data_IF_209246514494
#
_entry.id   IF_209246514494
#
_cell.length_a   1.000
_cell.length_b   1.000
_cell.length_c   1.000
_cell.angle_alpha   90.00
_cell.angle_beta   90.00
_cell.angle_gamma   90.00
#
_symmetry.space_group_name_H-M   'P 1'
#
loop_
_entity.id
_entity.type
_entity.pdbx_description
1 polymer ?
#
# COMPACT_ATOMS: atom_id res chain seq x y z
N UNK A 1 8.07 -2.96 13.39
CA UNK A 1 7.58 -3.16 12.03
C UNK A 1 7.31 -2.30 11.57
N UNK A 2 7.46 -2.47 10.12
CA UNK A 2 7.09 -1.80 8.77
C UNK A 2 5.77 -2.06 8.38
N UNK A 3 4.71 -1.02 8.08
CA UNK A 3 3.44 -0.95 7.55
C UNK A 3 3.17 -0.32 6.29
N UNK A 4 3.12 -0.70 5.14
CA UNK A 4 2.84 -0.25 4.02
C UNK A 4 1.36 0.42 4.33
N UNK A 5 0.59 1.05 3.44
CA UNK A 5 -1.28 1.88 3.92
C UNK A 5 -1.26 2.25 2.35
N UNK A 6 -2.67 2.20 2.24
CA UNK A 6 -3.29 2.63 1.05
C UNK A 6 -4.20 4.03 1.37
N UNK A 7 -4.41 4.58 0.13
CA UNK A 7 -5.24 5.98 0.33
C UNK A 7 -6.49 6.33 1.64
N UNK A 8 -6.73 5.30 1.53
CA UNK A 8 -7.55 4.74 2.34
C UNK A 8 -7.85 4.12 3.37
N UNK A 9 -6.47 3.46 3.97
CA UNK A 9 -6.47 2.79 4.91
C UNK A 9 -6.90 1.22 5.13
N UNK A 10 -7.20 0.79 3.73
CA UNK A 10 -7.70 -0.24 3.45
C UNK A 10 -6.98 -1.35 2.76
N UNK A 11 -7.37 -2.71 3.09
CA UNK A 11 -6.58 -3.68 2.18
C UNK A 11 -6.34 -3.31 0.52
N UNK A 12 -5.41 -3.91 0.00
CA UNK A 12 -5.87 -4.35 -1.34
C UNK A 12 -5.92 -6.00 -1.84
N UNK A 13 -6.68 -6.56 -1.84
CA UNK A 13 -6.58 -7.90 -2.74
C UNK A 13 -7.52 -8.34 -3.94
N UNK A 14 -6.04 -8.28 -5.23
CA UNK A 14 -6.99 -8.42 -6.27
C UNK A 14 -5.42 -9.25 -7.32
N UNK A 15 -6.49 -9.88 -8.02
CA UNK A 15 -5.61 -10.32 -9.20
C UNK A 15 -5.68 -9.61 -10.53
N UNK A 16 -4.42 -9.59 -10.31
CA UNK A 16 -4.43 -8.09 -11.59
C UNK A 16 -4.81 -8.60 -12.97
N UNK A 17 -4.78 -7.61 -14.08
CA UNK A 17 -5.89 -7.95 -15.30
C UNK A 17 -4.33 -8.33 -16.39
N UNK A 18 -3.26 -7.71 -15.96
CA UNK A 18 -2.13 -7.86 -16.73
C UNK A 18 -0.94 -7.07 -15.83
N UNK A 19 0.33 -7.99 -15.71
CA UNK A 19 -0.10 -9.57 -15.69
C UNK A 19 -1.49 -10.52 -14.91
N UNK A 20 -1.47 -11.39 -15.68
CA UNK A 20 -2.48 -12.14 -15.34
C UNK A 20 -2.28 -13.02 -14.17
N UNK A 21 -1.14 -13.34 -14.02
CA UNK A 21 -0.63 -14.36 -13.07
C UNK A 21 -0.26 -13.45 -11.51
N UNK A 22 -0.75 -12.37 -11.63
CA UNK A 22 0.27 -11.91 -10.15
C UNK A 22 -1.06 -11.23 -9.10
N UNK A 23 -0.65 -11.89 -7.96
CA UNK A 23 -2.08 -11.63 -7.16
C UNK A 23 -1.48 -10.45 -6.34
N UNK A 24 -1.98 -9.05 -5.51
CA UNK A 24 -1.34 -8.30 -5.10
C UNK A 24 -2.25 -8.29 -3.79
N UNK A 25 -2.02 -8.28 -2.85
CA UNK A 25 -2.15 -7.97 -1.33
C UNK A 25 -1.26 -7.47 -0.61
N UNK A 26 -1.89 -6.27 -0.18
CA UNK A 26 -1.37 -5.47 0.82
C UNK A 26 -2.54 -5.57 2.26
N UNK A 27 -2.51 -5.39 3.66
CA UNK A 27 -2.93 -5.32 4.17
C UNK A 27 -3.15 -3.65 5.14
N UNK A 28 -2.85 -3.00 4.69
CA UNK A 28 -2.56 -1.70 5.72
C UNK A 28 -2.08 -2.30 7.43
N UNK A 29 -2.71 -1.09 8.07
CA UNK A 29 -2.40 -1.74 9.80
C UNK A 29 -3.31 -3.04 10.27
N UNK A 30 -3.83 -3.62 9.13
CA UNK A 30 -5.07 -4.46 9.97
C UNK A 30 -4.81 -5.66 9.70
N UNK A 31 -3.30 -6.56 9.38
CA UNK A 31 -3.27 -7.31 8.53
C UNK A 31 -3.46 -8.71 9.45
N UNK A 32 -3.06 -8.79 10.92
CA UNK A 32 -2.29 -10.21 11.46
C UNK A 32 -4.37 -10.50 12.19
N UNK A 33 -4.87 -9.44 11.94
CA UNK A 33 -6.48 -10.09 12.65
C UNK A 33 -7.15 -10.56 11.50
N UNK A 34 -6.88 -10.13 10.36
CA UNK A 34 -7.61 -10.70 8.92
C UNK A 34 -6.67 -11.73 8.14
N UNK A 35 -5.64 -12.37 8.91
CA UNK A 35 -4.64 -12.62 7.71
C UNK A 35 -5.22 -14.56 7.74
N UNK A 36 -6.07 -14.89 8.85
CA UNK A 36 -6.97 -16.29 7.92
C UNK A 36 -7.59 -16.31 7.26
N UNK A 37 -8.34 -15.04 6.88
CA UNK A 37 -9.48 -14.90 5.94
C UNK A 37 -8.47 -14.18 4.76
N UNK A 38 -7.64 -13.54 4.99
CA UNK A 38 -6.81 -13.05 4.02
C UNK A 38 -6.15 -14.11 2.97
N UNK A 39 -4.90 -14.77 3.86
CA UNK A 39 -4.25 -15.97 3.49
C UNK A 39 -5.60 -17.01 2.52
N UNK A 40 -6.56 -17.46 2.85
CA UNK A 40 -7.78 -17.89 2.70
C UNK A 40 -8.02 -17.34 1.06
N UNK A 41 -7.94 -16.23 0.67
CA UNK A 41 -8.85 -15.63 -0.05
C UNK A 41 -7.48 -15.28 -1.21
N UNK A 42 -6.67 -15.22 -0.89
CA UNK A 42 -5.57 -15.14 -2.07
C UNK A 42 -5.17 -16.79 -2.45
N UNK A 43 -5.23 -17.81 -1.71
CA UNK A 43 -5.10 -19.11 -2.05
C UNK A 43 -6.09 -19.40 -2.94
N UNK A 44 -7.28 -19.03 -2.65
CA UNK A 44 -8.49 -19.12 -3.58
C UNK A 44 -7.91 -18.50 -5.31
N UNK A 45 -7.68 -17.12 -5.16
CA UNK A 45 -7.57 -16.22 -5.74
C UNK A 45 -6.15 -17.11 -7.16
N UNK A 46 -4.99 -17.67 -6.14
CA UNK A 46 -4.18 -18.53 -7.26
C UNK A 46 -4.57 -19.37 -8.19
N UNK A 47 -5.37 -20.45 -7.05
CA UNK A 47 -5.84 -21.85 -7.57
C UNK A 47 -7.46 -21.68 -8.34
N UNK A 48 -8.35 -20.77 -8.08
CA UNK A 48 -9.69 -20.59 -9.03
C UNK A 48 -9.81 -19.43 -9.89
N UNK A 49 -8.65 -18.39 -9.71
CA UNK A 49 -8.61 -17.35 -10.64
C UNK A 49 -10.24 -16.27 -9.63
N UNK A 50 -10.58 -16.59 -8.46
CA UNK A 50 -11.59 -16.30 -7.43
C UNK A 50 -11.63 -16.08 -6.44
N UNK A 51 -12.04 -15.33 -5.20
CA UNK A 51 -12.09 -15.66 -3.45
C UNK A 51 -13.40 -16.34 -4.05
N UNK A 52 -13.88 -17.64 -3.29
CA UNK A 52 -15.08 -18.29 -3.02
C UNK A 52 -16.53 -18.32 -2.13
N UNK A 53 -15.42 -16.95 -0.78
CA UNK A 53 -16.11 -17.32 0.34
C UNK A 53 -16.48 -15.68 0.57
N UNK A 54 -15.64 -14.64 0.09
CA UNK A 54 -16.44 -13.31 -0.19
C UNK A 54 -16.48 -12.80 -1.27
N UNK A 55 -16.91 -11.63 -1.48
CA UNK A 55 -17.08 -10.73 -2.64
C UNK A 55 -15.73 -9.48 -2.58
N UNK A 56 -14.46 -9.71 -3.21
CA UNK A 56 -13.31 -8.58 -3.04
C UNK A 56 -13.76 -7.69 -3.34
N UNK A 57 -14.73 -7.03 -4.46
CA UNK A 57 -14.59 -5.60 -5.38
C UNK A 57 -14.47 -4.25 -4.51
N UNK A 58 -14.97 -4.20 -3.48
CA UNK A 58 -14.13 -3.07 -2.56
C UNK A 58 -12.78 -2.88 -2.12
N UNK A 59 -12.21 -4.42 -2.23
CA UNK A 59 -10.73 -4.43 -1.83
C UNK A 59 -9.57 -4.48 -3.11
N UNK A 60 -10.27 -4.37 -4.46
CA UNK A 60 -9.82 -4.45 -5.51
C UNK A 60 -8.59 -2.86 -5.87
N UNK A 61 -7.91 -3.00 -6.91
CA UNK A 61 -7.03 -2.11 -6.92
C UNK A 61 -7.44 -0.93 -7.82
N UNK A 62 -8.35 -1.65 -8.89
CA UNK A 62 -9.35 -0.87 -9.29
C UNK A 62 -9.55 0.43 -8.96
N UNK A 63 -10.30 0.30 -7.25
CA UNK A 63 -11.01 1.30 -6.88
C UNK A 63 -10.43 2.70 -6.85
N UNK A 64 -9.05 2.59 -6.62
CA UNK A 64 -8.18 3.87 -7.07
C UNK A 64 -7.86 4.22 -8.09
N UNK A 65 -8.61 3.53 -9.53
CA UNK A 65 -8.50 4.16 -10.25
C UNK A 65 -8.53 5.80 -10.69
N UNK A 66 -9.50 6.62 -9.84
CA UNK A 66 -9.94 7.96 -9.98
C UNK A 66 -8.91 8.96 -8.48
N UNK A 67 -8.03 8.34 -8.25
CA UNK A 67 -7.07 8.59 -6.90
C UNK A 67 -6.51 9.27 -7.75
N UNK A 68 -6.34 11.27 -6.76
CA UNK A 68 -5.82 12.02 -7.75
C UNK A 68 -4.21 11.63 -7.03
N UNK A 69 -3.29 12.17 -7.90
CA UNK A 69 -1.83 12.62 -7.57
C UNK A 69 -1.44 13.22 -6.19
N UNK A 70 -2.15 14.30 -5.81
CA UNK A 70 -1.70 15.18 -4.65
C UNK A 70 -2.50 14.13 -3.60
N UNK A 71 -2.78 13.23 -3.52
CA UNK A 71 -4.14 12.54 -2.16
C UNK A 71 -3.12 12.16 -0.85
N UNK A 72 -1.63 12.05 -1.26
CA UNK A 72 -0.76 12.68 -0.09
C UNK A 72 -1.32 14.16 0.36
N UNK A 73 -0.74 15.26 0.26
CA UNK A 73 -1.57 16.20 0.46
C UNK A 73 -2.52 16.47 0.71
N UNK A 74 -3.46 16.30 0.54
CA UNK A 74 -4.86 16.39 0.77
C UNK A 74 -5.38 15.36 2.07
N UNK A 75 -5.12 13.88 2.23
CA UNK A 75 -4.35 13.40 3.56
C UNK A 75 -4.07 14.07 4.44
N UNK A 76 -3.07 15.07 4.38
CA UNK A 76 -2.11 15.60 5.66
C UNK A 76 -1.00 14.15 5.61
N UNK A 77 -0.73 13.28 4.46
CA UNK A 77 0.38 12.52 4.82
C UNK A 77 1.79 12.77 4.38
N UNK A 78 1.74 14.75 3.64
CA UNK A 78 3.15 14.75 3.92
C UNK A 78 3.53 14.88 4.99
N UNK A 79 5.40 14.00 5.35
CA UNK A 79 5.97 14.93 6.39
C UNK A 79 6.07 16.48 6.28
N UNK A 80 5.69 17.15 6.81
CA UNK A 80 6.22 18.57 7.70
C UNK A 80 7.44 18.48 7.57
N UNK A 81 8.48 18.77 6.44
CA UNK A 81 9.93 18.14 5.82
C UNK A 81 10.93 18.45 7.27
N UNK A 82 11.68 16.81 7.72
CA UNK A 82 12.51 17.21 8.61
C UNK A 82 13.49 18.38 8.06
N UNK A 83 14.32 19.32 8.66
CA UNK A 83 15.33 19.54 8.51
C UNK A 83 16.22 18.98 8.07
N UNK A 84 16.65 19.20 6.45
CA UNK A 84 17.91 18.12 6.40
C UNK A 84 19.33 18.88 7.04
N UNK A 85 19.43 18.15 8.26
CA UNK A 85 20.36 18.67 8.85
C UNK A 85 21.76 19.48 8.13
N UNK A 86 22.29 20.46 8.10
CA UNK A 86 23.22 21.18 7.32
C UNK A 86 23.99 20.06 6.82
N UNK A 87 24.63 20.24 5.51
CA UNK A 87 26.01 19.93 5.37
C UNK A 87 26.92 20.43 6.16
N UNK A 88 27.48 19.79 7.22
CA UNK A 88 28.84 20.31 8.12
C UNK A 88 29.93 20.64 6.59
N UNK A 89 29.87 21.56 5.61
CA UNK A 89 30.44 21.78 4.81
C UNK A 89 31.46 22.74 5.87
N UNK A 90 32.82 22.24 6.20
CA UNK A 90 33.62 22.77 7.06
C UNK A 90 34.19 23.94 6.51
N UNK A 91 34.20 24.74 7.70
CA UNK A 91 35.17 26.45 8.03
C UNK A 91 36.40 25.97 7.49
N UNK A 92 37.12 25.59 6.21
CA UNK A 92 38.34 26.03 5.66
C UNK A 92 38.46 27.56 6.17
N UNK A 93 38.83 28.18 7.41
CA UNK A 93 40.05 29.34 7.56
C UNK A 93 41.25 29.10 7.90
N UNK A 94 42.51 29.61 7.05
CA UNK A 94 43.59 29.39 7.67
C UNK A 94 44.01 31.05 7.76
N UNK A 95 44.39 31.79 8.83
CA UNK A 95 45.51 32.59 8.91
C UNK A 95 47.13 31.67 9.72
#
# INVERSE_FOLDING_TARGET
GVVENTPDGLPVIDRLGSPDNVILDTMSSVGFGLSPAAGRGVSDLVLHGRCQFADLSALSLGRFAETTPDWRERAGWVSAGAPVAGAAAGDGGGD
#
